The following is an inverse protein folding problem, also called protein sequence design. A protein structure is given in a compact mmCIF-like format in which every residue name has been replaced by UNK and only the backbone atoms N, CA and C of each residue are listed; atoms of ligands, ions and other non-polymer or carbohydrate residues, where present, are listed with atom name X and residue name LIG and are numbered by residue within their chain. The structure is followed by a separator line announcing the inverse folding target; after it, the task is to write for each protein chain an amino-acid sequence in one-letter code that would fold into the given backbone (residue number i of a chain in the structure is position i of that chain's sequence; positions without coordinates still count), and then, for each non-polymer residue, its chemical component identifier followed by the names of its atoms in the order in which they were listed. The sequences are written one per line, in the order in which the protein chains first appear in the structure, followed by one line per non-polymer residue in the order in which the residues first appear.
data_IF_762092887944
#
_entry.id   IF_762092887944
#
_cell.length_a   1.000
_cell.length_b   1.000
_cell.length_c   1.000
_cell.angle_alpha   90.00
_cell.angle_beta   90.00
_cell.angle_gamma   90.00
#
_symmetry.space_group_name_H-M   'P 1'
#
loop_
_entity.id
_entity.type
_entity.pdbx_description
1 polymer ?
#
# COMPACT_ATOMS: atom_id res chain seq x y z
N UNK A 1 -31.87 -4.38 -34.37
CA UNK A 1 -32.38 -3.75 -33.54
C UNK A 1 -32.21 -4.72 -32.11
N UNK A 2 -31.33 -4.54 -31.46
CA UNK A 2 -31.06 -5.24 -30.19
C UNK A 2 -29.54 -4.67 -29.48
N UNK A 3 -29.67 -3.27 -29.02
CA UNK A 3 -28.34 -2.73 -28.04
C UNK A 3 -28.96 -1.94 -26.89
N UNK A 4 -30.32 -1.77 -26.81
CA UNK A 4 -31.10 -0.99 -25.80
C UNK A 4 -31.38 -2.15 -24.58
N UNK A 5 -30.79 -3.31 -24.24
CA UNK A 5 -31.62 -4.19 -22.95
C UNK A 5 -31.00 -4.68 -22.05
N UNK A 6 -29.47 -4.52 -22.66
CA UNK A 6 -28.28 -4.89 -21.45
C UNK A 6 -27.53 -4.09 -20.34
N UNK A 7 -28.46 -2.63 -21.11
CA UNK A 7 -27.80 -1.50 -19.72
C UNK A 7 -28.35 -0.97 -18.84
N UNK A 8 -29.66 -1.88 -19.01
CA UNK A 8 -30.80 -1.59 -17.42
C UNK A 8 -30.73 -2.50 -16.24
N UNK A 9 -29.95 -3.67 -16.60
CA UNK A 9 -30.07 -4.34 -15.78
C UNK A 9 -28.98 -4.21 -14.02
N UNK A 10 -27.92 -3.76 -14.68
CA UNK A 10 -26.59 -3.06 -14.08
C UNK A 10 -26.83 -2.04 -13.00
N UNK A 11 -28.16 -1.22 -13.24
CA UNK A 11 -28.63 0.06 -12.06
C UNK A 11 -29.59 0.28 -11.56
N UNK A 12 -29.84 -1.23 -11.12
CA UNK A 12 -31.08 -1.48 -10.07
C UNK A 12 -30.96 -2.11 -8.96
N UNK A 13 -29.67 -3.08 -8.55
CA UNK A 13 -29.48 -3.61 -7.75
C UNK A 13 -28.63 -2.80 -6.07
N UNK A 14 -28.68 -1.47 -6.78
CA UNK A 14 -27.84 -0.56 -5.43
C UNK A 14 -28.46 0.86 -4.85
N UNK A 15 -29.98 -0.01 -4.26
CA UNK A 15 -30.95 1.37 -3.91
C UNK A 15 -32.03 0.55 -2.96
N UNK A 16 -31.85 -0.90 -2.31
CA UNK A 16 -33.02 -1.77 -1.64
C UNK A 16 -32.49 -2.17 -0.17
N UNK A 17 -31.48 -1.24 0.22
CA UNK A 17 -30.84 -1.83 2.38
C UNK A 17 -31.01 -0.59 2.84
N UNK A 18 -31.90 0.30 2.99
CA UNK A 18 -32.00 1.33 4.11
C UNK A 18 -33.58 1.10 4.22
N UNK A 19 -33.67 1.04 6.09
CA UNK A 19 -34.96 1.38 7.21
C UNK A 19 -35.61 0.59 7.52
N UNK A 20 -35.34 -0.19 8.34
CA UNK A 20 -36.37 -0.85 9.61
C UNK A 20 -36.26 -1.37 10.56
N UNK A 21 -35.87 -0.97 11.33
CA UNK A 21 -36.59 -0.93 12.85
C UNK A 21 -35.70 -0.72 14.13
N UNK A 22 -36.15 -0.11 14.77
CA UNK A 22 -35.87 0.85 16.33
C UNK A 22 -36.46 0.05 17.20
N UNK A 23 -36.13 -0.11 18.51
CA UNK A 23 -36.63 0.02 20.00
C UNK A 23 -36.67 -1.83 20.12
N UNK A 24 -35.87 -2.17 21.07
CA UNK A 24 -36.44 -2.47 22.67
C UNK A 24 -35.42 -1.91 24.23
N UNK A 25 -36.02 -1.14 24.78
CA UNK A 25 -35.14 -1.06 26.01
C UNK A 25 -35.19 -2.03 26.85
N UNK A 26 -34.35 -2.37 27.80
CA UNK A 26 -34.43 -2.82 29.41
C UNK A 26 -33.66 -2.00 29.98
N UNK A 27 -33.30 -1.86 31.17
CA UNK A 27 -32.55 -1.44 32.30
C UNK A 27 -31.63 -2.41 33.12
N UNK A 28 -30.84 -1.73 33.47
CA UNK A 28 -29.68 -2.02 35.22
C UNK A 28 -28.56 -1.81 34.82
N UNK A 29 -27.94 -0.76 35.22
CA UNK A 29 -28.11 -0.35 37.06
C UNK A 29 -26.76 -0.81 37.61
N UNK A 30 -25.78 -0.48 37.79
CA UNK A 30 -24.56 -0.09 39.02
C UNK A 30 -23.63 0.73 38.73
N UNK A 31 -23.44 1.15 40.19
CA UNK A 31 -22.53 2.72 40.86
C UNK A 31 -21.31 2.72 40.84
N UNK A 32 -20.85 3.96 40.26
CA UNK A 32 -19.84 4.84 40.67
C UNK A 32 -18.57 4.08 41.12
N UNK A 33 -17.60 4.89 40.25
CA UNK A 33 -16.13 5.24 40.69
C UNK A 33 -15.44 6.40 40.41
N UNK A 34 -15.02 7.03 41.09
CA UNK A 34 -13.78 8.16 40.88
C UNK A 34 -13.58 9.00 40.20
N UNK A 35 -13.68 9.86 39.60
CA UNK A 35 -12.42 11.16 39.48
C UNK A 35 -10.99 10.96 39.48
N UNK A 36 -10.17 11.16 38.22
CA UNK A 36 -8.96 11.93 38.22
C UNK A 36 -9.79 12.63 37.10
N UNK A 37 -9.38 13.82 37.77
CA UNK A 37 -8.76 15.14 36.63
C UNK A 37 -7.13 15.03 35.92
N UNK A 38 -6.86 13.83 34.63
CA UNK A 38 -5.65 14.12 34.40
C UNK A 38 -6.29 15.48 32.93
N UNK A 39 -5.23 16.90 33.53
CA UNK A 39 -5.37 17.65 32.11
C UNK A 39 -4.48 17.49 31.00
N UNK A 40 -5.52 16.33 29.95
CA UNK A 40 -4.87 16.64 28.56
C UNK A 40 -4.76 17.82 27.97
N UNK A 41 -3.12 18.11 28.50
CA UNK A 41 -2.69 19.22 27.52
C UNK A 41 -3.14 18.32 25.99
N UNK A 42 -3.46 18.97 25.25
CA UNK A 42 -3.98 18.97 24.00
C UNK A 42 -2.28 19.32 23.03
N UNK A 43 -1.36 18.53 22.91
CA UNK A 43 -0.11 19.40 22.03
C UNK A 43 -0.45 19.70 21.29
N UNK A 44 -0.26 20.70 21.03
CA UNK A 44 -0.33 21.47 19.70
C UNK A 44 0.51 21.00 18.84
N UNK A 45 0.27 20.13 17.95
CA UNK A 45 0.91 19.67 16.49
C UNK A 45 0.53 20.70 15.28
N UNK A 46 0.37 21.91 15.47
CA UNK A 46 0.36 22.56 14.17
C UNK A 46 1.54 22.99 14.39
N UNK A 47 2.72 23.05 14.79
CA UNK A 47 4.07 23.27 15.02
C UNK A 47 4.82 22.74 13.90
N UNK A 48 4.52 21.70 13.68
CA UNK A 48 5.30 20.89 13.32
C UNK A 48 5.23 20.92 11.49
N UNK A 49 4.85 21.98 10.72
CA UNK A 49 4.36 23.00 9.40
C UNK A 49 6.08 22.09 8.68
N UNK A 50 5.84 22.16 7.53
CA UNK A 50 6.86 21.35 6.11
C UNK A 50 7.80 22.39 6.49
N UNK A 51 9.43 21.58 6.92
CA UNK A 51 10.42 22.41 6.06
C UNK A 51 10.67 22.89 4.84
N UNK A 52 10.63 23.74 4.52
CA UNK A 52 10.06 24.15 3.21
C UNK A 52 11.83 24.93 2.85
N UNK A 53 12.46 23.76 1.96
CA UNK A 53 13.45 24.38 0.84
C UNK A 53 13.13 25.56 0.29
N UNK A 54 13.06 26.78 -0.48
CA UNK A 54 12.67 27.01 -0.87
C UNK A 54 13.23 27.04 -2.27
N UNK A 55 12.80 26.19 -2.76
CA UNK A 55 13.12 25.67 -4.38
C UNK A 55 12.25 25.80 -5.52
N UNK A 56 12.17 26.67 -6.43
CA UNK A 56 10.72 26.92 -6.94
C UNK A 56 10.76 25.68 -7.98
N UNK A 57 10.25 24.82 -7.63
CA UNK A 57 9.82 23.28 -8.21
C UNK A 57 8.45 23.78 -9.41
N UNK A 58 9.29 23.07 -10.66
CA UNK A 58 8.26 22.94 -11.92
C UNK A 58 6.83 22.21 -11.18
N UNK A 59 5.92 22.95 -11.37
CA UNK A 59 4.62 22.02 -11.37
C UNK A 59 4.62 20.49 -11.93
N UNK A 60 4.83 19.57 -11.04
CA UNK A 60 4.98 18.47 -11.17
C UNK A 60 3.60 18.45 -11.55
N UNK A 61 2.78 17.35 -12.55
CA UNK A 61 1.69 16.83 -12.72
C UNK A 61 1.41 16.21 -11.65
N UNK A 62 0.62 15.75 -11.05
CA UNK A 62 1.06 15.14 -9.57
C UNK A 62 -0.39 13.97 -9.74
N UNK A 63 0.70 12.81 -10.29
CA UNK A 63 0.16 11.58 -10.88
C UNK A 63 -0.49 11.01 -9.54
N UNK A 64 -2.15 10.45 -9.92
CA UNK A 64 -2.22 9.87 -8.51
C UNK A 64 -1.53 8.47 -8.37
N UNK A 65 -1.17 8.87 -7.42
CA UNK A 65 -0.52 7.46 -7.08
C UNK A 65 -1.48 6.38 -6.22
N UNK A 66 -1.06 4.87 -6.53
CA UNK A 66 -2.21 4.37 -5.97
C UNK A 66 -1.65 3.39 -4.96
N UNK A 67 -2.35 3.02 -3.84
CA UNK A 67 -2.02 2.27 -2.95
C UNK A 67 -1.61 0.80 -3.06
N UNK A 68 -0.61 0.09 -2.86
CA UNK A 68 -0.44 -1.56 -3.39
C UNK A 68 -1.39 -2.10 -2.41
N UNK A 69 -2.02 -2.75 -3.08
CA UNK A 69 -2.82 -3.77 -2.87
C UNK A 69 -2.51 -5.19 -3.60
N UNK A 70 -3.15 -6.29 -3.26
CA UNK A 70 -2.73 -8.02 -3.31
C UNK A 70 -3.72 -7.66 -4.87
N UNK A 71 -4.68 -7.12 -5.11
CA UNK A 71 -5.60 -7.11 -6.63
C UNK A 71 -4.65 -5.89 -7.60
N UNK A 72 -4.36 -4.77 -7.12
CA UNK A 72 -3.47 -3.72 -7.76
C UNK A 72 -2.16 -4.66 -8.38
N UNK A 73 -1.23 -5.18 -7.66
CA UNK A 73 0.14 -6.21 -7.78
C UNK A 73 -0.63 -6.90 -9.03
N UNK A 74 -1.59 -7.55 -9.00
CA UNK A 74 -2.27 -8.57 -10.10
C UNK A 74 -2.57 -7.68 -11.30
N UNK A 75 -3.38 -6.49 -11.36
CA UNK A 75 -3.68 -6.20 -12.12
C UNK A 75 -2.54 -5.74 -13.13
N UNK A 76 -1.43 -5.25 -12.41
CA UNK A 76 0.11 -4.53 -12.52
C UNK A 76 0.94 -5.69 -13.37
N UNK A 77 0.79 -7.17 -12.93
CA UNK A 77 1.63 -8.53 -13.46
C UNK A 77 0.79 -8.40 -15.05
N UNK A 78 -0.56 -8.48 -15.21
CA UNK A 78 -1.07 -8.78 -16.14
C UNK A 78 -1.24 -7.40 -17.14
N UNK A 79 -0.82 -6.28 -17.19
CA UNK A 79 -0.86 -5.36 -17.70
C UNK A 79 0.52 -5.56 -18.52
N UNK A 80 1.43 -6.38 -18.09
CA UNK A 80 2.82 -6.49 -18.93
C UNK A 80 2.86 -7.76 -19.23
N UNK A 81 2.03 -8.42 -19.42
CA UNK A 81 1.37 -9.71 -20.36
C UNK A 81 2.43 -10.70 -19.28
N UNK A 82 2.26 -10.73 -18.03
CA UNK A 82 2.79 -11.76 -17.30
C UNK A 82 2.27 -13.12 -17.91
N UNK A 83 0.84 -12.95 -17.95
CA UNK A 83 -0.27 -14.05 -17.56
C UNK A 83 -0.52 -14.02 -19.31
N UNK A 84 -1.00 -15.35 -19.44
CA UNK A 84 -2.24 -15.50 -20.75
C UNK A 84 -3.69 -15.51 -20.64
N UNK A 85 -4.71 -14.59 -21.32
CA UNK A 85 -5.94 -14.60 -21.39
C UNK A 85 -6.51 -16.20 -21.84
N UNK A 86 -5.43 -16.77 -22.56
CA UNK A 86 -6.08 -17.86 -22.98
C UNK A 86 -5.75 -18.85 -22.58
N UNK A 87 -4.64 -18.70 -21.33
CA UNK A 87 -4.90 -20.02 -20.41
C UNK A 87 -5.61 -19.76 -19.30
N UNK A 88 -6.18 -21.11 -19.33
CA UNK A 88 -7.76 -21.21 -18.04
C UNK A 88 -7.56 -20.68 -16.50
N UNK A 89 -5.96 -21.39 -16.25
CA UNK A 89 -6.10 -21.43 -14.95
C UNK A 89 -5.23 -19.88 -15.08
N UNK A 90 -4.54 -19.30 -15.58
CA UNK A 90 -4.34 -17.74 -15.19
C UNK A 90 -5.27 -17.05 -15.11
N UNK A 91 -6.62 -16.81 -16.18
CA UNK A 91 -8.03 -16.55 -16.12
C UNK A 91 -8.75 -16.77 -14.39
N UNK A 92 -9.07 -18.22 -14.52
CA UNK A 92 -9.43 -18.47 -13.52
C UNK A 92 -8.76 -17.71 -12.07
N UNK A 93 -7.79 -17.51 -12.42
CA UNK A 93 -6.90 -17.11 -11.04
C UNK A 93 -6.91 -15.69 -10.76
N UNK A 94 -6.96 -15.05 -11.68
CA UNK A 94 -7.28 -13.56 -12.31
C UNK A 94 -8.42 -12.88 -11.44
N UNK A 95 -9.44 -13.83 -11.59
CA UNK A 95 -10.69 -13.62 -11.46
C UNK A 95 -11.41 -13.79 -10.08
N UNK A 96 -10.38 -14.94 -9.43
CA UNK A 96 -10.13 -15.21 -7.85
C UNK A 96 -9.37 -14.31 -7.31
N UNK A 97 -8.25 -14.01 -7.66
CA UNK A 97 -7.84 -12.31 -6.82
C UNK A 97 -8.55 -10.68 -6.51
N UNK A 98 -9.03 -10.61 -8.33
CA UNK A 98 -9.39 -9.74 -8.53
C UNK A 98 -11.02 -9.31 -7.98
N UNK A 99 -11.27 -10.45 -8.59
CA UNK A 99 -13.07 -10.32 -8.46
C UNK A 99 -13.62 -12.01 -7.53
N UNK A 100 -13.37 -11.71 -6.66
CA UNK A 100 -13.28 -13.12 -5.34
C UNK A 100 -14.94 -12.92 -5.49
N UNK A 101 -15.61 -12.15 -5.13
CA UNK A 101 -17.04 -12.26 -5.15
C UNK A 101 -18.08 -13.11 -6.59
N UNK A 102 -17.32 -12.33 -7.60
CA UNK A 102 -17.96 -13.33 -8.87
C UNK A 102 -17.34 -14.34 -8.96
N UNK A 103 -16.35 -14.88 -8.53
CA UNK A 103 -15.74 -16.25 -8.14
C UNK A 103 -16.73 -17.08 -7.36
N UNK A 104 -16.78 -16.87 -6.47
CA UNK A 104 -17.34 -17.56 -5.54
C UNK A 104 -18.56 -17.73 -6.06
N UNK A 105 -19.57 -16.78 -6.62
CA UNK A 105 -20.88 -16.70 -6.77
C UNK A 105 -21.42 -17.92 -8.41
N UNK A 106 -20.69 -17.63 -9.28
CA UNK A 106 -20.71 -17.99 -10.27
C UNK A 106 -19.65 -19.41 -10.58
N UNK A 107 -18.43 -19.62 -9.97
CA UNK A 107 -17.55 -20.83 -10.55
C UNK A 107 -18.24 -21.88 -11.10
N UNK A 108 -19.25 -22.68 -9.94
CA UNK A 108 -19.87 -23.82 -10.49
C UNK A 108 -20.95 -23.90 -11.17
N UNK A 109 -21.06 -22.59 -12.11
CA UNK A 109 -22.25 -22.78 -13.17
C UNK A 109 -21.56 -22.25 -13.94
N UNK A 110 -21.53 -23.68 -14.72
CA UNK A 110 -20.61 -23.35 -16.00
C UNK A 110 -20.93 -22.52 -17.23
N UNK A 111 -22.41 -22.49 -17.62
CA UNK A 111 -22.74 -21.69 -18.26
C UNK A 111 -22.52 -19.90 -18.30
N UNK A 112 -22.81 -20.13 -16.42
CA UNK A 112 -22.53 -18.35 -16.41
C UNK A 112 -21.21 -17.82 -16.54
N UNK A 113 -20.08 -18.60 -16.23
CA UNK A 113 -18.29 -19.06 -15.72
C UNK A 113 -18.15 -18.85 -17.07
N UNK A 114 -18.08 -19.26 -18.30
CA UNK A 114 -17.95 -19.23 -19.89
C UNK A 114 -17.93 -17.67 -19.99
N UNK A 115 -19.55 -17.33 -20.02
CA UNK A 115 -19.82 -15.61 -20.33
C UNK A 115 -19.03 -14.54 -19.64
N UNK A 116 -18.48 -14.87 -17.75
CA UNK A 116 -17.55 -14.43 -17.56
C UNK A 116 -16.45 -14.35 -17.83
N UNK A 117 -15.78 -15.82 -18.11
CA UNK A 117 -14.44 -15.66 -18.84
C UNK A 117 -14.14 -14.82 -19.79
N UNK A 118 -15.23 -15.12 -21.23
CA UNK A 118 -14.99 -13.81 -22.07
C UNK A 118 -15.58 -12.55 -21.96
N UNK A 119 -16.11 -12.55 -21.02
CA UNK A 119 -16.28 -10.90 -21.00
C UNK A 119 -14.55 -9.91 -20.06
N UNK A 120 -14.38 -11.16 -19.39
CA UNK A 120 -13.14 -10.86 -18.67
C UNK A 120 -11.53 -10.80 -19.59
N UNK A 121 -11.81 -11.53 -20.27
CA UNK A 121 -10.73 -11.57 -21.73
C UNK A 121 -10.35 -10.05 -22.40
N UNK A 122 -11.90 -10.01 -22.80
CA UNK A 122 -12.53 -8.32 -23.49
C UNK A 122 -11.85 -7.06 -22.59
N UNK A 123 -12.40 -7.37 -21.20
CA UNK A 123 -12.24 -6.42 -20.19
C UNK A 123 -10.86 -6.00 -20.21
N UNK A 124 -9.51 -7.03 -19.74
CA UNK A 124 -8.29 -7.19 -19.79
C UNK A 124 -7.91 -6.83 -20.83
N UNK A 125 -8.03 -6.86 -22.34
CA UNK A 125 -7.44 -7.05 -23.40
C UNK A 125 -7.97 -4.80 -23.52
N UNK A 126 -8.96 -4.56 -23.02
CA UNK A 126 -9.09 -2.67 -23.48
C UNK A 126 -9.20 -2.31 -22.03
N UNK A 127 -8.36 -2.78 -21.30
CA UNK A 127 -7.62 -1.98 -19.89
C UNK A 127 -6.55 -2.03 -19.32
N UNK A 128 -6.14 -3.14 -20.07
CA UNK A 128 -4.11 -3.12 -19.75
C UNK A 128 -3.70 -1.81 -19.32
N UNK A 129 -3.49 -1.16 -20.63
CA UNK A 129 -2.82 0.43 -20.83
C UNK A 129 -3.57 1.39 -19.85
N UNK A 130 -4.58 1.12 -18.98
CA UNK A 130 -5.30 2.28 -17.90
C UNK A 130 -4.95 1.50 -16.52
N UNK A 131 -4.11 0.33 -16.08
CA UNK A 131 -3.63 -0.04 -14.62
C UNK A 131 -2.58 1.05 -14.26
N UNK A 132 -2.61 1.36 -13.08
CA UNK A 132 -2.26 2.42 -12.56
C UNK A 132 -0.53 1.73 -12.88
N UNK A 133 0.34 3.14 -12.95
CA UNK A 133 2.06 2.47 -13.46
C UNK A 133 2.64 3.43 -11.93
N UNK A 134 2.13 4.12 -11.27
CA UNK A 134 2.72 5.05 -10.15
C UNK A 134 1.52 4.43 -8.67
N UNK A 135 2.88 4.03 -7.75
CA UNK A 135 2.20 2.95 -6.58
C UNK A 135 3.07 3.96 -5.62
N UNK A 136 2.49 3.81 -4.19
CA UNK A 136 2.87 4.63 -2.98
C UNK A 136 2.86 3.04 -2.51
N UNK A 137 3.74 3.26 -1.12
CA UNK A 137 4.13 1.97 -0.07
C UNK A 137 4.36 2.68 0.74
N UNK A 138 4.32 2.11 2.34
CA UNK A 138 5.12 2.86 3.48
C UNK A 138 5.43 1.55 4.03
N UNK A 139 6.59 1.48 4.47
CA UNK A 139 7.89 1.09 5.54
C UNK A 139 8.21 1.69 6.64
N UNK A 140 7.96 0.73 7.74
CA UNK A 140 8.36 1.44 9.49
C UNK A 140 9.95 1.49 9.35
N UNK A 141 10.27 1.94 9.69
CA UNK A 141 11.84 2.19 10.08
C UNK A 141 12.59 2.22 11.64
N UNK A 142 13.50 1.93 12.03
CA UNK A 142 14.16 2.64 13.62
C UNK A 142 15.40 3.68 13.10
N UNK A 143 15.36 4.55 13.83
CA UNK A 143 15.67 5.77 13.95
C UNK A 143 16.97 5.48 14.94
N UNK A 144 17.78 6.24 15.22
CA UNK A 144 19.16 5.82 16.26
C UNK A 144 18.74 7.60 17.15
N UNK A 145 19.82 7.62 17.37
CA UNK A 145 20.36 8.38 18.42
C UNK A 145 20.31 9.69 17.55
N UNK A 146 19.62 11.11 17.89
CA UNK A 146 19.86 12.20 16.84
C UNK A 146 21.86 12.78 16.78
N UNK A 147 22.10 12.59 16.04
CA UNK A 147 23.41 13.46 15.57
C UNK A 147 23.38 14.99 15.49
N UNK A 148 24.27 15.36 16.48
CA UNK A 148 24.28 16.41 15.92
C UNK A 148 25.06 17.42 15.06
N UNK A 149 26.60 17.28 14.67
CA UNK A 149 27.17 17.16 13.48
C UNK A 149 26.47 17.13 12.20
N UNK A 150 25.90 15.83 12.35
CA UNK A 150 25.21 15.53 10.77
C UNK A 150 23.65 16.24 10.99
N UNK A 151 23.04 16.25 11.75
CA UNK A 151 21.98 17.10 12.03
C UNK A 151 20.84 16.14 11.66
N UNK A 152 20.61 15.23 12.12
CA UNK A 152 19.75 14.01 11.78
C UNK A 152 19.75 12.92 12.67
N UNK A 153 19.22 11.56 12.14
CA UNK A 153 19.49 10.36 12.40
C UNK A 153 19.79 9.22 11.90
N UNK A 154 20.63 8.19 12.53
CA UNK A 154 21.06 7.36 11.14
C UNK A 154 19.90 6.42 11.41
N UNK A 155 19.56 5.56 10.56
CA UNK A 155 18.76 4.01 10.40
C UNK A 155 19.93 3.44 11.35
N UNK A 156 19.43 2.51 11.98
CA UNK A 156 19.67 1.75 13.26
C UNK A 156 19.05 0.22 12.70
N UNK A 157 18.28 0.26 12.48
CA UNK A 157 17.55 -1.93 11.67
C UNK A 157 17.81 -1.40 9.94
N UNK A 158 17.82 -2.65 9.53
CA UNK A 158 17.86 -2.42 8.24
C UNK A 158 19.03 -1.76 7.40
N UNK A 159 20.20 -1.02 8.13
CA UNK A 159 20.85 0.09 7.50
C UNK A 159 21.46 -0.27 6.26
N UNK A 160 22.53 -1.50 6.25
CA UNK A 160 22.95 -2.53 5.12
C UNK A 160 21.93 -2.69 4.31
N UNK A 161 21.14 -2.68 4.24
CA UNK A 161 19.82 -2.99 3.04
C UNK A 161 19.44 -1.70 2.61
N UNK A 162 19.61 -0.19 3.11
CA UNK A 162 19.61 0.94 2.40
C UNK A 162 20.49 1.25 1.69
N UNK A 163 22.12 0.46 1.98
CA UNK A 163 23.06 1.18 1.02
C UNK A 163 23.39 0.60 -0.17
N UNK A 164 23.32 0.98 -1.11
CA UNK A 164 23.56 0.48 -2.69
C UNK A 164 22.19 -0.58 -3.09
N UNK A 165 20.40 -0.31 -2.40
CA UNK A 165 19.83 -1.09 -2.55
C UNK A 165 18.81 -0.84 -4.07
N UNK A 166 19.24 -1.77 -5.01
CA UNK A 166 18.73 -2.24 -6.09
C UNK A 166 17.11 -2.52 -6.20
N UNK A 167 16.72 -3.60 -5.65
CA UNK A 167 15.34 -4.03 -5.69
C UNK A 167 14.63 -3.92 -4.15
N UNK A 168 13.42 -3.26 -4.50
CA UNK A 168 13.30 -2.44 -3.28
C UNK A 168 11.31 -3.64 -3.51
N UNK A 169 11.55 -4.38 -2.14
CA UNK A 169 10.18 -5.01 -2.16
C UNK A 169 8.78 -3.82 -1.71
N UNK A 170 8.16 -3.69 -2.65
CA UNK A 170 6.73 -3.01 -2.19
C UNK A 170 5.38 -3.29 -2.43
N UNK A 171 5.81 -4.49 -2.41
CA UNK A 171 4.17 -5.36 -1.77
C UNK A 171 4.91 -6.83 -1.91
N UNK A 172 4.19 -7.28 -0.69
CA UNK A 172 4.22 -8.20 0.44
C UNK A 172 2.74 -8.98 1.01
N UNK A 173 1.90 -9.98 0.11
CA UNK A 173 0.86 -10.04 0.86
C UNK A 173 0.93 -11.66 1.63
N UNK A 174 0.26 -12.27 2.18
CA UNK A 174 -0.23 -13.55 2.63
C UNK A 174 -0.71 -14.19 0.85
N UNK A 175 0.15 -15.27 0.15
CA UNK A 175 -0.51 -15.83 -0.70
C UNK A 175 -1.97 -16.63 -0.43
N UNK A 176 -2.89 -16.17 -1.69
CA UNK A 176 -4.13 -16.76 -1.47
C UNK A 176 -4.80 -16.02 -0.65
N UNK A 177 -4.60 -14.96 0.21
CA UNK A 177 -5.35 -14.16 0.57
C UNK A 177 -6.17 -13.01 -0.01
N UNK A 178 -7.20 -13.49 -0.25
CA UNK A 178 -8.46 -12.03 -1.14
C UNK A 178 -9.16 -11.65 -0.05
N UNK A 179 -10.37 -11.25 -0.88
CA UNK A 179 -11.09 -9.91 0.27
C UNK A 179 -12.30 -11.19 0.41
N UNK A 180 -12.39 -12.23 -0.03
CA UNK A 180 -13.70 -12.61 0.10
C UNK A 180 -12.95 -14.01 1.10
N UNK A 181 -11.26 -14.33 1.32
CA UNK A 181 -10.89 -15.53 2.43
C UNK A 181 -9.67 -15.60 1.63
N UNK A 182 -9.56 -16.85 2.06
CA UNK A 182 -8.03 -17.87 1.97
C UNK A 182 -8.46 -19.07 0.86
N UNK A 183 -8.11 -18.54 0.15
CA UNK A 183 -7.62 -19.40 -1.45
C UNK A 183 -6.46 -20.35 -1.32
N UNK A 184 -6.40 -21.11 -2.28
CA UNK A 184 -5.54 -22.84 -2.81
C UNK A 184 -4.69 -21.67 -3.70
N UNK A 185 -3.77 -21.11 -4.00
CA UNK A 185 -2.86 -20.47 -5.00
C UNK A 185 -1.61 -20.94 -5.38
N UNK A 186 -0.84 -21.46 -6.20
CA UNK A 186 0.29 -21.99 -6.16
C UNK A 186 0.90 -20.48 -6.17
N UNK A 187 1.97 -20.35 -5.31
CA UNK A 187 2.84 -19.11 -5.16
C UNK A 187 3.86 -18.74 -5.99
N UNK A 188 4.78 -19.82 -6.35
CA UNK A 188 5.09 -19.95 -7.45
C UNK A 188 4.93 -19.44 -8.68
N UNK A 189 4.00 -19.68 -8.89
CA UNK A 189 3.29 -19.44 -10.77
C UNK A 189 2.63 -17.39 -10.11
N UNK A 190 2.16 -17.64 -8.99
CA UNK A 190 1.49 -16.43 -9.00
C UNK A 190 1.72 -15.79 -7.37
N UNK A 191 2.90 -15.30 -7.47
CA UNK A 191 3.49 -14.56 -6.05
C UNK A 191 2.60 -13.90 -5.76
N UNK A 192 2.94 -13.58 -4.02
CA UNK A 192 2.13 -12.48 -3.63
C UNK A 192 2.99 -11.17 -2.89
N UNK A 193 4.26 -11.14 -4.09
CA UNK A 193 4.83 -10.36 -3.80
C UNK A 193 5.37 -9.66 -5.09
N UNK A 194 5.95 -7.96 -5.22
CA UNK A 194 6.42 -7.72 -5.65
C UNK A 194 7.70 -7.04 -5.72
N UNK A 195 8.69 -6.88 -6.23
CA UNK A 195 9.71 -6.44 -6.27
C UNK A 195 9.99 -5.04 -7.56
N UNK A 196 10.64 -4.32 -7.37
CA UNK A 196 10.95 -3.11 -8.44
C UNK A 196 12.30 -3.25 -8.15
N UNK A 197 13.52 -3.26 -9.69
CA UNK A 197 14.68 -3.07 -9.89
C UNK A 197 14.79 -1.70 -10.48
N UNK A 198 15.17 -0.98 -9.48
CA UNK A 198 15.58 0.42 -9.73
C UNK A 198 16.67 0.34 -10.38
N UNK A 199 16.81 1.61 -11.63
CA UNK A 199 18.04 1.75 -12.07
C UNK A 199 18.80 2.67 -11.39
N UNK A 200 18.65 3.64 -10.28
CA UNK A 200 19.32 4.29 -9.85
C UNK A 200 19.75 3.91 -8.47
N UNK A 201 20.84 3.02 -7.60
CA UNK A 201 20.44 2.63 -6.35
C UNK A 201 20.32 2.96 -5.42
N UNK A 202 18.98 2.78 -4.42
CA UNK A 202 18.74 3.54 -3.50
C UNK A 202 20.15 3.93 -1.99
N UNK A 203 20.51 4.84 -1.59
CA UNK A 203 21.24 4.98 -0.59
C UNK A 203 20.47 5.60 0.70
N UNK A 204 20.30 5.60 1.61
CA UNK A 204 19.40 6.16 2.50
C UNK A 204 20.05 5.49 4.19
N UNK A 205 20.94 5.68 4.23
CA UNK A 205 21.51 5.16 5.75
C UNK A 205 21.08 6.38 6.91
N UNK A 206 20.94 7.77 6.27
CA UNK A 206 20.90 8.79 7.30
C UNK A 206 19.46 9.59 6.95
N UNK A 207 18.93 10.00 8.29
CA UNK A 207 17.77 11.02 7.78
C UNK A 207 18.61 12.22 8.54
N UNK A 208 18.32 13.39 7.59
CA UNK A 208 18.68 14.54 7.83
C UNK A 208 17.28 15.24 8.48
N UNK A 209 17.17 16.28 9.90
CA UNK A 209 16.08 16.34 10.41
C UNK A 209 16.48 18.19 11.22
N UNK A 210 16.33 18.83 10.95
CA UNK A 210 16.70 20.02 11.66
C UNK A 210 16.37 20.12 13.19
N UNK A 211 17.63 20.58 14.10
CA UNK A 211 17.40 20.42 15.37
C UNK A 211 16.20 20.77 16.06
N UNK A 212 15.33 21.45 15.91
CA UNK A 212 14.15 21.96 16.31
C UNK A 212 13.23 21.18 15.84
N UNK A 213 13.22 20.78 15.13
CA UNK A 213 12.12 19.75 14.87
C UNK A 213 12.33 18.30 15.49
N UNK A 214 13.91 17.87 15.47
CA UNK A 214 14.49 16.48 15.87
C UNK A 214 13.78 16.53 17.68
N UNK A 215 13.99 17.95 17.80
CA UNK A 215 13.61 18.13 19.45
C UNK A 215 12.12 17.61 19.61
N UNK A 216 11.10 18.28 18.48
CA UNK A 216 9.80 17.71 18.71
C UNK A 216 9.75 16.51 18.28
N UNK A 217 10.27 15.91 18.04
CA UNK A 217 10.07 14.28 17.16
C UNK A 217 10.78 13.55 18.68
N UNK A 218 11.49 13.71 19.25
CA UNK A 218 12.39 13.15 20.14
C UNK A 218 11.11 12.94 21.39
N UNK A 219 10.37 14.58 21.54
CA UNK A 219 9.47 14.81 22.94
C UNK A 219 8.34 14.10 22.88
N UNK A 220 7.85 13.93 21.60
CA UNK A 220 6.58 13.65 21.28
C UNK A 220 6.65 12.00 21.31
N UNK A 221 7.36 11.43 20.75
CA UNK A 221 8.33 10.25 20.95
C UNK A 221 8.05 9.11 22.48
N UNK A 222 8.71 10.42 23.46
CA UNK A 222 8.85 10.22 24.28
C UNK A 222 7.53 9.70 25.48
N UNK A 223 6.33 9.97 24.82
CA UNK A 223 5.42 10.68 25.54
C UNK A 223 4.39 9.21 24.75
N UNK A 224 4.90 8.54 24.02
CA UNK A 224 4.43 7.27 23.62
C UNK A 224 4.13 5.65 24.44
N UNK A 225 3.52 5.58 25.20
CA UNK A 225 3.24 4.07 26.20
C UNK A 225 3.79 2.80 25.01
N UNK A 226 4.42 1.82 25.26
CA UNK A 226 4.77 0.30 24.54
C UNK A 226 6.12 0.68 23.51
N UNK A 227 7.27 1.94 23.74
CA UNK A 227 8.44 1.58 22.70
C UNK A 227 9.33 1.58 23.65
N UNK A 228 10.19 0.49 22.91
CA UNK A 228 11.45 -0.13 23.13
C UNK A 228 12.43 0.81 23.50
N UNK A 229 12.86 1.14 24.61
CA UNK A 229 13.80 2.43 25.53
C UNK A 229 15.19 2.31 23.91
N UNK A 230 14.69 3.16 23.21
CA UNK A 230 16.06 3.66 22.34
C UNK A 230 16.15 3.32 20.72
N UNK A 231 14.45 3.28 20.50
CA UNK A 231 14.03 2.78 18.92
C UNK A 231 13.23 3.81 18.28
N UNK A 232 13.56 4.78 17.95
CA UNK A 232 12.85 5.46 17.38
C UNK A 232 12.05 5.47 16.32
N UNK A 233 10.48 4.76 16.12
CA UNK A 233 9.83 4.38 15.18
C UNK A 233 9.40 5.49 14.19
N UNK A 234 9.99 4.97 13.29
CA UNK A 234 9.44 6.25 11.73
C UNK A 234 8.77 5.68 10.80
N UNK A 235 8.73 6.17 9.17
CA UNK A 235 8.08 5.79 8.67
C UNK A 235 8.04 6.59 7.16
N UNK A 236 8.52 5.39 6.23
CA UNK A 236 9.40 5.74 4.86
C UNK A 236 8.08 5.47 3.95
N UNK A 237 7.21 6.62 3.53
CA UNK A 237 6.34 6.43 2.20
C UNK A 237 7.52 6.86 0.74
N UNK A 238 7.33 5.63 0.17
CA UNK A 238 7.74 5.49 -1.20
C UNK A 238 7.14 6.02 -2.14
N UNK A 239 7.46 6.52 -3.35
CA UNK A 239 6.66 6.84 -4.47
C UNK A 239 7.53 6.39 -5.93
N UNK A 240 6.71 5.03 -6.30
CA UNK A 240 7.45 4.68 -7.49
C UNK A 240 6.95 4.47 -8.75
N UNK A 241 7.38 4.83 -9.73
CA UNK A 241 6.79 4.52 -11.05
C UNK A 241 7.13 3.03 -11.86
N UNK A 242 6.22 2.26 -12.17
CA UNK A 242 6.92 1.23 -12.80
C UNK A 242 6.96 1.04 -14.28
N UNK A 243 7.77 0.95 -14.84
CA UNK A 243 8.18 1.10 -16.02
C UNK A 243 7.98 -0.01 -17.04
N UNK A 244 8.14 -1.22 -16.53
CA UNK A 244 8.38 -2.56 -17.25
C UNK A 244 8.17 -3.87 -16.36
N UNK A 245 8.05 -4.98 -16.86
CA UNK A 245 8.43 -6.40 -16.03
C UNK A 245 9.48 -6.76 -16.38
N UNK A 246 9.70 -7.64 -15.43
CA UNK A 246 11.00 -8.98 -16.01
C UNK A 246 10.82 -10.28 -15.25
N UNK A 247 9.77 -10.87 -15.24
CA UNK A 247 9.47 -12.25 -15.14
C UNK A 247 9.03 -12.40 -13.50
N UNK A 248 9.20 -12.99 -12.95
CA UNK A 248 9.19 -14.02 -12.01
C UNK A 248 10.37 -14.65 -11.24
N UNK A 249 11.01 -14.09 -10.66
CA UNK A 249 12.25 -14.10 -9.79
C UNK A 249 12.04 -14.54 -8.61
N UNK A 250 13.26 -15.43 -7.99
CA UNK A 250 13.58 -15.84 -6.94
C UNK A 250 14.43 -15.81 -5.79
N UNK A 251 14.01 -14.95 -4.93
CA UNK A 251 14.83 -14.26 -3.98
C UNK A 251 15.91 -14.81 -3.07
N UNK A 252 16.39 -14.26 -1.72
CA UNK A 252 16.67 -15.24 -1.09
C UNK A 252 15.78 -15.81 -0.33
N UNK A 253 15.93 -17.20 0.29
CA UNK A 253 15.00 -17.62 1.16
C UNK A 253 13.81 -18.05 0.56
N UNK A 254 13.91 -18.55 -0.88
CA UNK A 254 12.96 -18.83 -1.43
C UNK A 254 11.67 -18.39 -1.90
N UNK A 255 11.84 -16.76 -1.71
CA UNK A 255 10.84 -16.34 -1.92
C UNK A 255 10.57 -15.86 -3.81
N UNK A 256 9.49 -16.06 -4.05
CA UNK A 256 9.25 -15.94 -5.44
C UNK A 256 8.36 -14.51 -5.59
N UNK A 257 8.67 -13.55 -6.60
CA UNK A 257 7.92 -12.47 -6.43
C UNK A 257 7.94 -12.02 -8.04
N UNK A 258 6.88 -11.59 -8.48
CA UNK A 258 6.98 -10.23 -9.77
C UNK A 258 7.90 -9.58 -9.55
N UNK A 259 8.90 -9.79 -10.40
CA UNK A 259 10.13 -8.24 -10.73
C UNK A 259 9.40 -7.28 -11.65
N UNK A 260 9.67 -6.38 -11.23
CA UNK A 260 9.65 -5.37 -12.16
C UNK A 260 10.51 -4.28 -12.27
N UNK A 261 10.72 -3.38 -13.36
CA UNK A 261 11.74 -2.67 -13.06
C UNK A 261 10.97 -1.01 -13.28
N UNK A 262 11.54 -0.29 -12.96
CA UNK A 262 11.23 1.39 -12.54
C UNK A 262 12.35 2.42 -11.85
N UNK A 263 11.31 3.25 -11.57
CA UNK A 263 11.67 4.52 -10.41
C UNK A 263 11.32 4.85 -9.52
N UNK A 264 12.22 4.88 -8.62
CA UNK A 264 11.67 5.67 -7.31
C UNK A 264 11.68 7.03 -7.82
N UNK A 265 10.39 7.92 -7.85
CA UNK A 265 10.11 9.31 -7.48
C UNK A 265 10.20 10.29 -6.76
N UNK A 266 9.79 10.15 -5.06
CA UNK A 266 9.94 10.60 -4.03
C UNK A 266 10.30 9.41 -3.01
N UNK A 267 10.32 10.06 -2.36
CA UNK A 267 11.32 9.74 -0.60
C UNK A 267 10.73 10.21 0.28
N UNK A 268 9.06 10.04 1.47
CA UNK A 268 8.75 11.21 2.11
C UNK A 268 9.15 10.33 3.52
N UNK A 269 9.97 10.77 4.80
CA UNK A 269 9.61 10.42 6.08
C UNK A 269 8.88 10.42 7.01
N UNK A 270 7.91 10.34 7.59
CA UNK A 270 7.27 10.75 8.73
C UNK A 270 7.35 9.84 10.13
N UNK A 271 6.92 11.06 11.12
CA UNK A 271 6.91 10.66 12.75
C UNK A 271 5.95 9.61 13.08
N UNK A 272 4.73 9.41 12.62
CA UNK A 272 4.05 9.05 12.69
C UNK A 272 3.22 7.89 11.13
N UNK A 273 2.17 7.08 11.81
CA UNK A 273 1.83 5.70 10.96
C UNK A 273 0.81 6.61 9.58
N UNK A 274 -0.13 7.51 10.22
CA UNK A 274 -0.65 8.77 9.38
C UNK A 274 -0.52 9.58 8.61
N UNK A 275 0.96 9.67 8.73
CA UNK A 275 2.08 10.26 7.89
C UNK A 275 1.82 12.08 7.60
N UNK A 276 1.25 12.41 8.89
CA UNK A 276 1.11 13.94 9.46
C UNK A 276 1.91 14.75 9.46
N UNK A 277 2.99 14.16 10.19
CA UNK A 277 4.48 14.16 10.51
C UNK A 277 5.56 14.22 9.89
N UNK A 278 5.86 15.20 8.69
CA UNK A 278 6.81 14.75 7.77
C UNK A 278 8.08 14.99 8.79
N UNK A 279 9.66 14.46 8.44
CA UNK A 279 10.84 14.22 8.69
C UNK A 279 11.38 15.23 8.03
N UNK A 280 11.30 14.06 6.85
CA UNK A 280 12.34 14.56 5.65
C UNK A 280 11.93 14.12 4.24
N UNK A 281 12.09 14.58 2.97
CA UNK A 281 11.55 14.75 2.04
C UNK A 281 12.82 14.77 0.91
N UNK A 282 12.88 13.65 -0.12
CA UNK A 282 13.75 13.88 -1.47
C UNK A 282 12.86 13.68 -2.52
N UNK A 283 13.38 14.20 -3.68
CA UNK A 283 12.89 13.92 -5.45
C UNK A 283 14.03 13.16 -6.08
N UNK A 284 14.00 12.42 -6.22
CA UNK A 284 14.95 11.64 -7.59
C UNK A 284 14.23 11.97 -9.03
#
# INVERSE_FOLDING_TARGET
MSEGLMKMVFRKVLSLVVVALVLFCSTSGYATSTNSQGQDKKLDIGALGPATSGGKSKAMVENTYVQTTYENLYKLAWSYDAFSSADEEDLNTYLMITECNLYNKFFQNEFEWEKIKIATRKFIADNKDKVPRYYEYVQPIFLGRYDYALQGFPIIVDAQEFKGQKNLQFAKFQAGETSCGRMDINSRRFPAEGVVSLLSPLNLAFIRVPLPLAEKYIEWRSKQQDIEEGKRQAYIRYRIRIDGYDGIKSYSLGLDAFNFNGKLMRLDVFADKELLLPLYSQVF
#
